data_IF_894573912200
#
_entry.id   IF_894573912200
#
_cell.length_a   1.000
_cell.length_b   1.000
_cell.length_c   1.000
_cell.angle_alpha   90.00
_cell.angle_beta   90.00
_cell.angle_gamma   90.00
#
_symmetry.space_group_name_H-M   'P 1'
#
loop_
_entity.id
_entity.type
_entity.pdbx_description
1 polymer ?
#
# COMPACT_ATOMS: atom_id res chain seq x y z
N UNK A 1 -31.87 26.38 -44.47
CA UNK A 1 -31.65 25.32 -45.27
C UNK A 1 -30.20 25.63 -44.77
N UNK A 2 -29.76 24.27 -44.11
CA UNK A 2 -28.26 23.46 -43.77
C UNK A 2 -27.24 24.35 -42.78
N UNK A 3 -26.48 23.50 -42.35
CA UNK A 3 -25.92 22.35 -41.42
C UNK A 3 -25.12 23.00 -40.40
N UNK A 4 -25.91 22.17 -38.99
CA UNK A 4 -24.79 22.63 -37.86
C UNK A 4 -23.55 21.42 -38.05
N UNK A 5 -22.32 22.34 -37.80
CA UNK A 5 -21.48 21.28 -37.24
C UNK A 5 -20.55 21.71 -35.60
N UNK A 6 -21.21 21.26 -34.54
CA UNK A 6 -20.67 21.61 -33.21
C UNK A 6 -19.40 20.44 -33.41
N UNK A 7 -17.89 21.13 -33.02
CA UNK A 7 -16.87 20.35 -32.90
C UNK A 7 -16.72 20.55 -31.39
N UNK A 8 -16.94 19.58 -31.04
CA UNK A 8 -16.48 19.45 -29.67
C UNK A 8 -15.30 18.75 -29.19
N UNK A 9 -14.39 18.88 -29.28
CA UNK A 9 -13.16 18.17 -29.29
C UNK A 9 -12.75 17.88 -27.45
N UNK A 10 -13.52 16.61 -27.77
CA UNK A 10 -13.70 15.93 -26.06
C UNK A 10 -12.33 15.62 -25.72
N UNK A 11 -11.31 16.68 -24.92
CA UNK A 11 -10.28 15.94 -24.09
C UNK A 11 -10.79 14.87 -23.29
N UNK A 12 -10.41 13.63 -23.77
CA UNK A 12 -10.22 12.55 -22.75
C UNK A 12 -9.02 13.21 -22.04
N UNK A 13 -9.11 13.57 -20.36
CA UNK A 13 -8.73 13.28 -19.18
C UNK A 13 -8.94 11.98 -19.09
N UNK A 14 -8.04 10.60 -19.57
CA UNK A 14 -7.60 9.61 -18.71
C UNK A 14 -7.03 10.03 -17.38
N UNK A 15 -7.93 9.91 -16.57
CA UNK A 15 -7.66 9.68 -14.89
C UNK A 15 -6.55 8.56 -14.98
N UNK A 16 -5.41 9.08 -14.67
CA UNK A 16 -4.67 7.87 -14.22
C UNK A 16 -5.15 7.38 -12.76
N UNK A 17 -5.23 5.67 -13.10
CA UNK A 17 -5.08 4.93 -11.79
C UNK A 17 -4.36 4.31 -11.65
N UNK A 18 -3.34 5.05 -11.68
CA UNK A 18 -2.11 4.92 -10.55
C UNK A 18 -1.80 5.82 -9.39
N UNK A 19 -3.29 6.48 -9.11
CA UNK A 19 -3.25 6.99 -8.20
C UNK A 19 -2.59 6.39 -6.97
N UNK A 20 -0.95 6.62 -6.70
CA UNK A 20 -0.22 6.62 -5.26
C UNK A 20 -1.22 6.30 -4.40
N UNK A 21 -1.61 4.90 -3.69
CA UNK A 21 -2.54 5.27 -2.53
C UNK A 21 -1.99 5.18 -1.58
N UNK A 22 -1.63 6.32 -0.95
CA UNK A 22 -1.43 7.07 0.31
C UNK A 22 -2.44 6.11 0.92
N UNK A 23 -1.65 5.50 2.32
CA UNK A 23 -1.67 4.38 3.01
C UNK A 23 -2.31 5.62 4.20
N UNK A 24 -3.53 5.09 4.56
CA UNK A 24 -4.29 5.58 6.01
C UNK A 24 -3.48 6.41 7.07
N UNK A 25 -2.56 5.71 6.96
CA UNK A 25 -1.21 6.13 7.82
C UNK A 25 -0.29 6.98 7.86
N UNK A 26 -0.30 8.00 6.65
CA UNK A 26 0.90 8.93 6.16
C UNK A 26 2.07 7.85 5.76
N UNK A 27 3.22 8.43 5.25
CA UNK A 27 4.25 8.38 5.33
C UNK A 27 5.27 7.31 6.14
N UNK A 28 5.01 5.39 6.32
CA UNK A 28 5.41 4.77 6.60
C UNK A 28 7.27 5.10 6.98
N UNK A 29 8.04 4.65 8.09
CA UNK A 29 9.11 4.30 8.46
C UNK A 29 9.25 3.22 8.93
N UNK A 30 10.46 2.43 7.95
CA UNK A 30 10.82 1.31 7.79
C UNK A 30 11.74 0.83 9.11
N UNK A 31 12.29 1.80 9.78
CA UNK A 31 12.90 1.52 11.08
C UNK A 31 12.02 1.27 12.45
N UNK A 32 10.95 2.24 12.24
CA UNK A 32 9.75 2.09 13.13
C UNK A 32 9.39 0.47 13.04
N UNK A 33 9.17 0.40 11.91
CA UNK A 33 7.92 -0.98 11.37
C UNK A 33 9.22 -2.15 11.70
N UNK A 34 10.25 -2.09 11.81
CA UNK A 34 11.36 -3.08 11.73
C UNK A 34 11.40 -3.46 13.81
N UNK A 35 11.05 -2.39 14.46
CA UNK A 35 11.12 -2.31 15.94
C UNK A 35 9.94 -2.63 16.29
N UNK A 36 8.45 -2.54 15.37
CA UNK A 36 7.38 -2.94 16.20
C UNK A 36 7.01 -4.72 16.13
N UNK A 37 7.73 -5.03 14.62
CA UNK A 37 7.76 -6.59 14.33
C UNK A 37 8.44 -7.02 15.08
N UNK A 38 9.50 -6.75 15.87
CA UNK A 38 10.71 -7.78 16.59
C UNK A 38 9.78 -7.50 18.02
N UNK A 39 9.14 -5.97 18.49
CA UNK A 39 8.31 -6.11 19.87
C UNK A 39 7.31 -7.54 19.56
N UNK A 40 6.55 -7.59 18.76
CA UNK A 40 5.48 -8.20 19.02
C UNK A 40 4.82 -9.60 18.17
N UNK A 41 5.09 -9.12 16.67
CA UNK A 41 5.20 -9.82 15.69
C UNK A 41 5.80 -11.24 16.05
N UNK A 42 7.26 -11.13 16.02
CA UNK A 42 8.03 -12.36 15.65
C UNK A 42 8.25 -13.50 17.16
N UNK A 43 7.29 -12.86 18.21
CA UNK A 43 7.21 -14.07 18.76
C UNK A 43 6.32 -15.30 18.04
N UNK A 44 5.28 -14.79 17.30
CA UNK A 44 4.46 -15.84 16.06
C UNK A 44 5.27 -16.49 15.32
N UNK A 45 5.57 -15.19 14.41
CA UNK A 45 5.89 -15.21 13.02
C UNK A 45 7.03 -15.99 12.76
N UNK A 46 8.54 -15.92 13.53
CA UNK A 46 9.78 -15.69 13.97
C UNK A 46 10.66 -14.57 12.68
N UNK A 47 11.61 -14.58 12.49
CA UNK A 47 12.34 -13.43 11.34
C UNK A 47 11.45 -13.09 10.31
N UNK A 48 11.37 -11.77 10.23
CA UNK A 48 10.68 -11.25 8.88
C UNK A 48 10.96 -11.42 7.83
N UNK A 49 12.00 -12.30 7.40
CA UNK A 49 12.13 -12.99 5.73
C UNK A 49 11.28 -14.23 5.73
N UNK A 50 11.05 -14.55 6.32
CA UNK A 50 9.77 -15.59 6.35
C UNK A 50 8.77 -15.24 6.15
N UNK A 51 7.97 -14.09 6.21
CA UNK A 51 6.79 -13.44 6.22
C UNK A 51 7.10 -12.66 4.59
N UNK A 52 8.41 -12.67 4.40
CA UNK A 52 8.24 -10.92 3.47
C UNK A 52 8.13 -11.90 2.06
N UNK A 53 9.14 -13.47 1.77
CA UNK A 53 9.34 -14.26 1.40
C UNK A 53 7.55 -14.64 0.77
N UNK A 54 6.28 -14.23 1.44
CA UNK A 54 5.28 -15.20 1.09
C UNK A 54 4.24 -14.03 1.03
N UNK A 55 4.43 -12.40 0.75
CA UNK A 55 4.13 -11.38 0.68
C UNK A 55 3.57 -11.48 -0.54
N UNK A 56 2.37 -11.76 -1.03
CA UNK A 56 2.26 -11.57 -2.62
C UNK A 56 2.01 -10.35 -3.56
N UNK A 57 2.83 -10.45 -4.62
CA UNK A 57 2.87 -9.10 -5.45
C UNK A 57 4.41 -9.32 -5.63
N UNK A 58 4.44 -8.97 -7.06
CA UNK A 58 5.76 -8.21 -7.88
C UNK A 58 6.94 -7.33 -7.63
N UNK A 59 5.81 -6.25 -7.29
CA UNK A 59 6.64 -5.16 -6.64
C UNK A 59 6.28 -4.88 -4.76
N UNK A 60 7.25 -4.09 -4.92
CA UNK A 60 6.96 -3.30 -3.46
C UNK A 60 5.46 -2.19 -3.09
N UNK A 61 4.95 -1.75 -4.08
CA UNK A 61 3.32 -1.20 -4.15
C UNK A 61 2.52 -2.05 -4.20
N UNK A 62 3.09 -3.33 -4.95
CA UNK A 62 1.78 -4.12 -5.30
C UNK A 62 1.65 -5.04 -3.58
N UNK A 63 2.95 -5.63 -2.89
CA UNK A 63 2.97 -5.67 -1.91
C UNK A 63 2.33 -4.80 -0.43
N UNK A 64 2.81 -3.75 -0.86
CA UNK A 64 2.17 -2.40 -0.03
C UNK A 64 0.78 -2.64 -0.22
N UNK A 65 0.18 -3.05 -1.24
CA UNK A 65 -1.43 -2.78 -0.80
C UNK A 65 -1.93 -4.31 -0.06
N UNK A 66 -1.30 -5.46 -0.70
CA UNK A 66 -1.83 -6.38 0.01
C UNK A 66 -1.81 -5.89 1.54
N UNK A 67 -0.15 -5.68 2.01
CA UNK A 67 -0.61 -5.90 3.73
C UNK A 67 -1.50 -4.98 4.17
N UNK A 68 -1.71 -3.65 3.74
CA UNK A 68 -2.68 -2.49 3.93
C UNK A 68 -4.24 -3.30 4.47
N UNK A 69 -4.68 -3.60 3.13
CA UNK A 69 -5.75 -4.23 3.66
C UNK A 69 -5.81 -5.69 4.35
N UNK A 70 -4.60 -6.33 4.53
CA UNK A 70 -4.12 -7.83 5.42
C UNK A 70 -4.08 -7.29 6.98
N UNK A 71 -3.46 -6.27 7.45
CA UNK A 71 -2.81 -5.97 8.40
C UNK A 71 -3.91 -4.90 9.36
N UNK A 72 -4.54 -4.37 8.47
CA UNK A 72 -6.06 -3.23 9.10
C UNK A 72 -6.73 -4.57 9.91
N UNK A 73 -6.94 -5.68 9.37
CA UNK A 73 -7.49 -6.53 9.94
C UNK A 73 -7.03 -7.94 10.59
N UNK A 74 -5.60 -7.46 11.16
CA UNK A 74 -4.48 -8.65 11.59
C UNK A 74 -3.88 -8.28 12.66
N UNK A 75 -4.17 -7.35 13.62
CA UNK A 75 -3.13 -7.03 14.75
C UNK A 75 -2.23 -5.69 14.59
N UNK A 76 -2.50 -5.17 13.47
CA UNK A 76 -2.20 -3.88 13.29
C UNK A 76 -3.06 -3.17 12.46
N UNK A 77 -4.33 -2.49 13.65
CA UNK A 77 -5.67 -2.01 12.95
C UNK A 77 -4.92 -0.23 12.99
N UNK A 78 -4.23 -0.21 14.11
CA UNK A 78 -3.75 1.43 14.41
C UNK A 78 -2.98 2.06 12.46
N UNK A 79 -3.53 2.86 12.13
CA UNK A 79 -3.42 3.40 10.75
C UNK A 79 -1.53 3.83 10.77
N UNK A 80 -1.48 3.83 11.87
CA UNK A 80 0.24 4.83 12.21
C UNK A 80 1.50 3.35 11.77
N UNK A 81 1.20 2.51 12.99
CA UNK A 81 1.47 1.50 13.21
C UNK A 81 1.86 0.55 11.45
N UNK A 82 0.34 0.55 11.04
CA UNK A 82 0.25 -0.16 10.20
C UNK A 82 1.35 0.29 8.54
N UNK A 83 1.19 1.44 8.74
CA UNK A 83 2.09 2.30 7.69
C UNK A 83 3.33 1.87 8.00
N UNK A 84 4.14 1.81 9.28
CA UNK A 84 5.31 1.61 9.49
C UNK A 84 5.64 0.18 9.15
N UNK A 85 4.72 -0.70 9.37
CA UNK A 85 4.71 -2.05 9.47
C UNK A 85 5.11 -2.28 7.47
N UNK A 86 4.75 -1.66 6.34
CA UNK A 86 4.55 -1.36 5.19
C UNK A 86 5.37 -1.46 4.66
N UNK A 87 6.27 0.04 5.73
CA UNK A 87 7.35 0.43 4.69
C UNK A 87 8.54 -0.64 5.18
N UNK A 88 8.50 -1.34 6.09
CA UNK A 88 9.40 -2.20 6.80
C UNK A 88 8.66 -3.66 5.53
N UNK A 89 7.73 -4.07 5.49
CA UNK A 89 7.62 -5.26 5.18
C UNK A 89 7.78 -5.43 3.23
N UNK A 90 7.41 -4.62 2.87
CA UNK A 90 6.72 -4.34 1.77
C UNK A 90 8.65 -4.84 1.12
N UNK A 91 9.68 -4.12 1.51
CA UNK A 91 11.20 -4.06 0.82
C UNK A 91 11.25 -5.84 0.14
#
# INVERSE_FOLDING_TARGET
MRVLFFAATLTLAVTSNAESQELKGGPGDAARGEQAYQTTCLRCHGPSQRIRSRIPGDTAAEKARWLDAFLGRHYAEDDKLRADLIAFLAQ
#
